data_IF_098795442947
#
_entry.id   IF_098795442947
#
_cell.length_a   1.000
_cell.length_b   1.000
_cell.length_c   1.000
_cell.angle_alpha   90.00
_cell.angle_beta   90.00
_cell.angle_gamma   90.00
#
_symmetry.space_group_name_H-M   'P 1'
#
loop_
_entity.id
_entity.type
_entity.pdbx_description
1 polymer ?
#
# COMPACT_ATOMS: atom_id res chain seq x y z
N UNK A 1 8.16 -7.81 33.82
CA UNK A 1 9.17 -7.80 32.55
C UNK A 1 8.74 -6.94 31.34
N UNK A 2 9.63 -6.12 31.11
CA UNK A 2 9.41 -5.37 29.65
C UNK A 2 9.13 -5.97 28.82
N UNK A 3 7.81 -6.19 27.54
CA UNK A 3 7.69 -7.00 26.77
C UNK A 3 7.48 -5.65 25.09
N UNK A 4 8.38 -6.80 24.73
CA UNK A 4 8.54 -6.47 22.84
C UNK A 4 7.40 -6.94 21.69
N UNK A 5 6.21 -6.40 21.25
CA UNK A 5 5.55 -6.34 20.33
C UNK A 5 6.07 -5.82 19.21
N UNK A 6 6.25 -7.08 18.70
CA UNK A 6 6.43 -7.25 17.34
C UNK A 6 5.15 -7.14 16.05
N UNK A 7 4.63 -6.14 15.49
CA UNK A 7 3.78 -5.66 14.58
C UNK A 7 3.81 -6.33 13.15
N UNK A 8 3.92 -7.43 12.48
CA UNK A 8 4.09 -7.62 11.24
C UNK A 8 2.76 -7.38 10.78
N UNK A 9 3.62 -7.45 8.99
CA UNK A 9 2.21 -6.73 8.19
C UNK A 9 1.45 -8.02 7.47
N UNK A 10 0.52 -7.94 7.76
CA UNK A 10 -0.51 -9.10 7.64
C UNK A 10 -0.53 -9.41 6.28
N UNK A 11 -0.34 -8.93 5.45
CA UNK A 11 -0.12 -9.38 4.05
C UNK A 11 1.13 -9.94 3.12
N UNK A 12 2.39 -10.02 4.44
CA UNK A 12 3.23 -10.69 4.51
C UNK A 12 4.17 -10.91 5.69
N UNK A 13 3.44 -12.27 6.28
CA UNK A 13 3.44 -12.25 8.14
C UNK A 13 4.67 -12.98 7.91
N UNK A 14 5.52 -13.69 6.74
CA UNK A 14 6.67 -13.93 6.94
C UNK A 14 8.07 -13.19 6.37
N UNK A 15 8.06 -11.88 5.91
CA UNK A 15 8.69 -11.16 5.76
C UNK A 15 8.91 -10.38 7.18
N UNK A 16 10.39 -10.65 7.81
CA UNK A 16 10.70 -9.96 9.05
C UNK A 16 11.82 -9.79 8.73
N UNK A 17 12.22 -8.43 8.16
CA UNK A 17 13.89 -7.56 8.56
C UNK A 17 14.85 -8.79 9.36
N UNK A 18 16.10 -8.90 8.34
CA UNK A 18 16.96 -9.82 8.73
C UNK A 18 17.45 -9.30 10.63
N UNK A 19 17.83 -8.43 10.18
CA UNK A 19 18.73 -7.31 11.81
C UNK A 19 17.51 -7.22 12.54
N UNK A 20 16.28 -7.23 12.50
CA UNK A 20 15.39 -7.23 13.76
C UNK A 20 14.61 -9.24 14.04
N UNK A 21 14.93 -10.01 13.02
CA UNK A 21 14.27 -11.31 12.89
C UNK A 21 15.75 -11.53 14.70
N UNK A 22 17.30 -11.29 14.15
CA UNK A 22 18.55 -11.65 14.81
C UNK A 22 18.21 -10.87 16.32
N UNK A 23 17.65 -10.12 17.00
CA UNK A 23 17.41 -9.50 17.97
C UNK A 23 15.88 -10.11 18.52
N UNK A 24 15.26 -11.27 17.96
CA UNK A 24 14.34 -11.50 18.55
C UNK A 24 14.95 -12.95 19.60
N UNK A 25 15.21 -12.76 20.76
CA UNK A 25 15.74 -13.46 21.50
C UNK A 25 14.69 -14.26 22.68
N UNK A 26 15.00 -15.31 23.41
CA UNK A 26 13.78 -15.66 25.01
C UNK A 26 12.53 -16.05 24.57
N UNK A 27 11.26 -15.57 25.02
CA UNK A 27 10.36 -16.13 25.07
C UNK A 27 10.11 -15.53 24.24
N UNK A 28 8.98 -16.12 23.42
CA UNK A 28 7.75 -14.99 22.24
C UNK A 28 6.42 -15.65 22.35
N UNK A 29 5.71 -15.10 22.20
CA UNK A 29 4.52 -15.59 22.35
C UNK A 29 3.35 -14.97 20.67
N UNK A 30 2.45 -15.39 20.31
CA UNK A 30 2.29 -15.34 19.06
C UNK A 30 0.66 -15.04 19.22
N UNK A 31 -0.25 -13.91 18.56
CA UNK A 31 -1.76 -13.85 18.62
C UNK A 31 -2.62 -14.76 17.33
N UNK A 32 -3.32 -15.09 17.91
CA UNK A 32 -4.06 -16.26 16.97
C UNK A 32 -3.66 -15.93 15.65
N UNK A 33 -3.75 -15.15 14.78
CA UNK A 33 -3.98 -14.58 13.36
C UNK A 33 -2.62 -14.65 13.32
N UNK A 34 -1.63 -14.86 13.78
CA UNK A 34 0.01 -15.21 12.76
C UNK A 34 -0.22 -16.59 12.48
N UNK A 35 0.13 -16.87 11.15
CA UNK A 35 -0.02 -18.12 10.61
C UNK A 35 1.18 -19.08 11.45
N UNK A 36 0.72 -20.37 11.34
CA UNK A 36 1.68 -21.13 12.19
C UNK A 36 2.92 -21.69 11.06
N UNK A 37 2.67 -21.46 9.96
CA UNK A 37 4.06 -21.69 9.56
C UNK A 37 4.88 -20.30 9.71
N UNK A 38 4.67 -18.91 10.08
CA UNK A 38 5.66 -17.93 10.69
C UNK A 38 6.48 -18.45 12.10
N UNK A 39 5.37 -18.81 12.84
CA UNK A 39 5.40 -19.52 13.96
C UNK A 39 6.71 -20.39 14.17
N UNK A 40 6.70 -21.45 13.26
CA UNK A 40 7.95 -22.64 13.20
C UNK A 40 8.89 -21.94 12.65
N UNK A 41 9.06 -20.88 11.37
CA UNK A 41 10.03 -20.40 10.92
C UNK A 41 10.82 -19.33 11.77
N UNK A 42 10.16 -18.74 12.71
CA UNK A 42 10.85 -17.98 13.81
C UNK A 42 12.20 -18.73 14.74
N UNK A 43 13.40 -19.21 14.40
CA UNK A 43 14.05 -19.98 14.97
C UNK A 43 14.74 -18.54 16.18
N UNK A 44 14.76 -18.76 17.44
CA UNK A 44 14.76 -18.01 18.57
C UNK A 44 16.20 -18.49 19.52
N UNK A 45 16.56 -18.03 19.50
CA UNK A 45 18.00 -18.29 20.25
C UNK A 45 17.44 -17.51 21.94
N UNK A 46 18.26 -18.55 23.25
CA UNK A 46 18.14 -18.75 24.55
C UNK A 46 18.41 -16.79 24.50
N UNK A 47 17.91 -16.44 25.72
CA UNK A 47 17.65 -15.27 26.29
C UNK A 47 16.86 -14.69 27.18
N UNK A 48 16.37 -13.45 27.70
CA UNK A 48 15.67 -13.26 28.76
C UNK A 48 14.53 -11.96 28.26
N UNK A 49 14.66 -11.73 26.80
CA UNK A 49 13.42 -11.02 25.87
C UNK A 49 12.13 -11.63 26.44
N UNK A 50 11.43 -11.13 26.29
CA UNK A 50 9.48 -11.49 25.75
C UNK A 50 9.11 -10.81 24.82
N UNK A 51 8.75 -11.69 23.61
CA UNK A 51 8.25 -11.18 22.64
C UNK A 51 6.96 -11.92 22.49
N UNK A 52 5.96 -10.30 22.03
CA UNK A 52 4.74 -10.75 21.26
C UNK A 52 4.54 -10.45 19.65
N UNK A 53 4.17 -11.22 19.11
CA UNK A 53 4.41 -10.77 17.45
C UNK A 53 2.59 -11.13 17.00
N UNK A 54 2.43 -10.53 16.05
CA UNK A 54 1.15 -9.87 15.92
C UNK A 54 0.91 -9.28 14.51
N UNK A 55 -0.37 -9.59 13.90
CA UNK A 55 -0.23 -9.04 12.62
C UNK A 55 -1.70 -8.05 13.06
N UNK A 56 -2.30 -7.98 14.08
CA UNK A 56 -3.38 -7.29 14.83
C UNK A 56 -2.97 -5.82 15.29
N UNK A 57 -2.88 -4.75 14.17
CA UNK A 57 -2.31 -3.20 15.06
C UNK A 57 -3.33 -2.89 16.13
N UNK A 58 -4.80 -3.26 16.22
CA UNK A 58 -5.85 -3.28 17.77
C UNK A 58 -5.16 -3.61 18.64
N UNK A 59 -4.83 -5.24 18.77
CA UNK A 59 -4.51 -6.11 19.59
C UNK A 59 -2.88 -5.35 19.82
N UNK A 60 -1.56 -5.22 18.97
CA UNK A 60 -0.53 -4.04 19.11
C UNK A 60 -0.93 -3.41 20.40
N UNK A 61 -1.69 -2.30 19.86
CA UNK A 61 -1.84 -1.20 20.43
C UNK A 61 -2.60 -1.37 21.91
N UNK A 62 -3.70 -2.29 22.30
CA UNK A 62 -3.89 -2.80 23.52
C UNK A 62 -3.11 -3.08 24.90
N UNK A 63 -1.87 -3.35 24.15
CA UNK A 63 -0.61 -3.76 25.16
C UNK A 63 0.46 -2.79 24.80
N UNK A 64 0.28 -1.70 24.27
CA UNK A 64 1.04 -0.81 25.02
C UNK A 64 0.18 0.24 26.02
N UNK A 65 -1.22 -0.21 27.06
CA UNK A 65 -1.41 0.43 28.02
C UNK A 65 -0.32 -0.05 28.69
N UNK A 66 0.91 -0.42 29.00
CA UNK A 66 1.68 -0.70 30.06
C UNK A 66 3.15 0.15 29.85
N UNK A 67 3.57 0.69 30.25
CA UNK A 67 4.42 1.92 30.01
C UNK A 67 5.63 1.03 29.90
N UNK A 68 5.52 -0.07 29.94
CA UNK A 68 7.27 -1.34 30.14
C UNK A 68 7.11 -1.58 28.64
N UNK A 69 5.82 -1.73 27.69
CA UNK A 69 5.62 -2.49 26.34
C UNK A 69 6.49 -1.58 24.80
N UNK A 70 7.04 -2.02 24.34
CA UNK A 70 7.96 -1.52 23.39
C UNK A 70 7.10 -2.00 22.06
N UNK A 71 6.63 -1.23 21.13
CA UNK A 71 6.30 -1.46 19.82
C UNK A 71 7.09 -1.49 18.96
N UNK A 72 7.29 -2.55 18.24
CA UNK A 72 8.07 -2.69 16.56
C UNK A 72 6.78 -2.68 15.17
N UNK A 73 6.97 -1.93 14.59
CA UNK A 73 6.36 -1.80 13.18
C UNK A 73 7.27 -3.03 12.41
N UNK A 74 7.25 -3.62 11.70
CA UNK A 74 7.77 -3.83 10.13
C UNK A 74 7.93 -2.83 9.21
N UNK A 75 8.86 -2.21 8.70
CA UNK A 75 8.97 -1.36 7.71
C UNK A 75 8.08 -1.42 6.19
N UNK A 76 7.05 -2.32 6.52
CA UNK A 76 5.70 -2.32 5.15
C UNK A 76 5.12 -1.60 5.48
N UNK A 77 5.01 -2.01 7.06
CA UNK A 77 3.55 -0.98 7.55
C UNK A 77 3.80 0.88 7.55
N UNK A 78 5.14 0.66 7.22
CA UNK A 78 5.12 2.22 7.29
C UNK A 78 5.32 2.73 5.48
N UNK A 79 4.87 1.93 4.08
CA UNK A 79 4.41 2.02 3.14
C UNK A 79 3.18 3.04 2.89
N UNK A 80 3.59 4.53 2.37
CA UNK A 80 2.65 5.39 1.96
C UNK A 80 1.15 4.84 1.14
N UNK A 81 1.49 3.93 0.44
CA UNK A 81 1.08 3.08 -0.57
C UNK A 81 -0.45 2.38 0.26
N UNK A 82 0.41 1.74 1.20
CA UNK A 82 -0.83 0.99 2.24
C UNK A 82 -1.42 2.03 2.60
N UNK A 83 -0.74 3.23 3.57
CA UNK A 83 -1.36 3.85 4.51
C UNK A 83 -2.46 4.77 3.34
N UNK A 84 -2.11 4.95 2.14
CA UNK A 84 -3.37 5.88 1.31
C UNK A 84 -3.93 4.75 1.59
N UNK A 85 -4.34 3.60 1.08
CA UNK A 85 -5.47 2.54 0.57
C UNK A 85 -6.05 2.65 2.18
N UNK A 86 -5.42 1.97 2.90
CA UNK A 86 -6.22 1.53 4.51
C UNK A 86 -6.61 3.35 5.13
N UNK A 87 -5.90 4.13 4.62
CA UNK A 87 -6.64 5.47 5.04
C UNK A 87 -8.06 5.72 4.21
N UNK A 88 -8.54 5.94 3.07
CA UNK A 88 -9.70 5.43 2.26
C UNK A 88 -10.78 4.59 2.89
N UNK A 89 -9.90 3.51 3.00
CA UNK A 89 -11.24 2.09 3.77
C UNK A 89 -12.05 2.47 5.10
N UNK A 90 -10.63 3.32 5.82
CA UNK A 90 -11.18 4.07 7.08
C UNK A 90 -12.14 4.93 7.34
N UNK A 91 -11.95 5.84 6.39
CA UNK A 91 -13.06 7.04 6.03
C UNK A 91 -14.19 6.54 5.30
N UNK A 92 -13.92 5.31 4.24
CA UNK A 92 -15.70 4.77 3.65
C UNK A 92 -16.41 4.16 5.08
N UNK A 93 -15.64 3.54 6.22
CA UNK A 93 -15.67 2.94 6.99
C UNK A 93 -16.50 3.56 7.61
N UNK A 94 -16.05 5.14 7.91
CA UNK A 94 -16.29 6.03 9.52
C UNK A 94 -17.19 6.80 9.09
N UNK A 95 -16.80 7.46 7.87
CA UNK A 95 -17.39 8.99 7.32
C UNK A 95 -18.40 9.22 6.67
N UNK A 96 -19.31 9.92 7.61
CA UNK A 96 -20.83 9.90 6.61
C UNK A 96 -20.66 10.22 5.07
N UNK A 97 -20.24 11.43 5.26
CA UNK A 97 -20.07 11.88 3.80
C UNK A 97 -19.54 10.59 2.53
N UNK A 98 -17.92 10.24 3.05
CA UNK A 98 -17.37 8.94 2.24
C UNK A 98 -18.20 8.31 2.14
N UNK A 99 -19.30 7.08 2.90
CA UNK A 99 -20.20 6.60 2.97
C UNK A 99 -20.92 7.10 1.80
N UNK A 100 -21.30 8.27 1.67
CA UNK A 100 -23.10 8.62 0.67
C UNK A 100 -22.06 8.79 -0.68
N UNK A 101 -20.77 8.77 -0.79
CA UNK A 101 -20.48 8.59 -2.39
C UNK A 101 -20.45 7.72 -3.17
N UNK A 102 -20.79 8.05 -4.58
CA UNK A 102 -20.93 6.85 -5.75
C UNK A 102 -20.28 7.13 -6.92
N UNK A 103 -19.67 6.77 -7.92
CA UNK A 103 -18.86 6.69 -8.84
C UNK A 103 -19.43 7.59 -9.80
N UNK A 104 -20.71 7.98 -9.91
CA UNK A 104 -21.43 9.73 -10.48
C UNK A 104 -21.58 10.58 -9.56
N UNK A 105 -21.67 10.93 -8.12
CA UNK A 105 -21.28 11.66 -7.46
C UNK A 105 -20.15 12.38 -7.20
N UNK A 106 -19.01 11.62 -7.15
CA UNK A 106 -17.41 12.22 -7.51
C UNK A 106 -16.86 12.71 -8.81
N UNK A 107 -17.86 12.69 -10.36
CA UNK A 107 -17.23 12.97 -11.44
C UNK A 107 -16.90 14.42 -11.42
N UNK A 108 -18.27 15.14 -10.81
CA UNK A 108 -17.61 16.43 -10.79
C UNK A 108 -16.14 16.87 -9.71
N UNK A 109 -15.70 16.13 -8.25
CA UNK A 109 -14.82 16.53 -7.91
C UNK A 109 -13.53 15.93 -8.95
N UNK A 110 -13.85 14.88 -9.39
CA UNK A 110 -12.53 14.34 -10.61
C UNK A 110 -12.28 14.86 -11.88
N UNK A 111 -13.43 15.84 -11.80
CA UNK A 111 -13.09 16.68 -13.09
C UNK A 111 -12.46 18.03 -12.63
N UNK A 112 -12.81 18.58 -11.55
CA UNK A 112 -12.24 19.40 -10.89
C UNK A 112 -10.33 19.42 -10.52
N UNK A 113 -10.28 18.30 -9.66
CA UNK A 113 -9.00 17.74 -9.56
C UNK A 113 -7.97 17.71 -10.61
N UNK A 114 -8.35 16.80 -11.58
CA UNK A 114 -7.73 17.00 -13.19
C UNK A 114 -7.62 18.17 -14.18
N UNK A 115 -8.80 19.17 -13.72
CA UNK A 115 -8.44 20.53 -13.77
C UNK A 115 -7.34 21.12 -12.78
N UNK A 116 -7.30 21.00 -11.72
CA UNK A 116 -6.04 21.59 -10.98
C UNK A 116 -4.68 21.47 -11.05
N UNK A 117 -4.72 19.86 -11.44
CA UNK A 117 -3.28 19.70 -11.63
C UNK A 117 -2.79 19.92 -13.03
N UNK A 118 -3.97 20.51 -14.37
CA UNK A 118 -3.73 20.96 -15.51
C UNK A 118 -3.49 22.41 -15.45
N UNK A 119 -3.75 22.98 -14.42
CA UNK A 119 -3.48 24.53 -14.24
C UNK A 119 -2.07 24.77 -13.40
N UNK A 120 -1.95 23.62 -12.54
CA UNK A 120 -0.86 23.71 -11.62
C UNK A 120 0.71 23.58 -12.84
N UNK A 121 0.09 22.52 -14.15
CA UNK A 121 1.26 22.17 -14.96
C UNK A 121 1.09 23.81 -15.86
N UNK A 122 0.20 24.03 -16.20
CA UNK A 122 0.28 25.23 -17.25
C UNK A 122 0.87 26.62 -16.56
N UNK A 123 0.64 27.08 -15.46
CA UNK A 123 0.95 27.88 -14.66
C UNK A 123 2.52 27.54 -14.30
N UNK A 124 3.07 26.68 -14.73
CA UNK A 124 4.49 26.07 -14.12
C UNK A 124 4.55 26.22 -12.43
N UNK A 125 3.62 25.84 -11.69
CA UNK A 125 3.40 25.91 -10.25
C UNK A 125 4.55 25.02 -9.75
N UNK A 126 5.27 25.57 -8.42
CA UNK A 126 6.20 24.73 -7.57
C UNK A 126 5.72 23.49 -7.62
N UNK A 127 7.08 23.00 -7.32
CA UNK A 127 6.55 21.30 -7.45
C UNK A 127 5.81 20.90 -6.39
N UNK A 128 5.92 21.45 -5.06
CA UNK A 128 4.89 21.45 -3.92
C UNK A 128 3.33 21.59 -4.20
N UNK A 129 3.02 22.62 -5.39
CA UNK A 129 1.90 22.53 -5.54
C UNK A 129 1.02 21.44 -6.36
N UNK A 130 2.18 21.57 -7.20
CA UNK A 130 1.84 20.25 -8.43
C UNK A 130 2.03 18.90 -7.26
N UNK A 131 2.21 18.77 -6.34
CA UNK A 131 2.63 17.49 -5.76
C UNK A 131 0.89 17.43 -4.85
N UNK A 132 0.96 18.71 -4.70
CA UNK A 132 -0.68 18.50 -3.40
C UNK A 132 -2.08 18.48 -4.57
N UNK A 133 -1.94 18.73 -5.92
CA UNK A 133 -2.81 18.49 -6.76
C UNK A 133 -3.05 16.97 -7.35
N UNK A 134 -1.92 16.54 -7.75
CA UNK A 134 -1.03 15.17 -7.65
C UNK A 134 -2.24 13.82 -6.89
N UNK A 135 -1.93 14.39 -5.66
CA UNK A 135 -2.97 14.06 -4.27
C UNK A 135 -3.61 14.02 -4.25
N UNK A 136 -4.49 15.28 -4.58
CA UNK A 136 -5.81 15.36 -4.78
C UNK A 136 -6.92 14.27 -5.89
N UNK A 137 -6.25 14.44 -6.93
CA UNK A 137 -6.12 13.66 -8.04
C UNK A 137 -6.25 11.95 -7.36
N UNK A 138 -4.96 11.70 -6.91
CA UNK A 138 -4.96 10.51 -6.40
C UNK A 138 -5.87 9.82 -5.20
N UNK A 139 -6.49 11.05 -4.69
CA UNK A 139 -8.00 10.57 -3.71
C UNK A 139 -8.50 10.23 -4.49
N UNK A 140 -9.37 10.69 -5.76
CA UNK A 140 -10.33 10.12 -6.64
C UNK A 140 -10.18 8.65 -6.87
N UNK A 141 -9.16 8.37 -7.09
CA UNK A 141 -8.52 6.83 -7.56
C UNK A 141 -8.82 6.10 -6.88
N UNK A 142 -8.42 6.48 -5.79
CA UNK A 142 -8.25 6.14 -4.13
C UNK A 142 -10.05 5.61 -3.99
N UNK A 143 -10.68 6.63 -3.97
CA UNK A 143 -12.02 6.54 -3.76
C UNK A 143 -13.01 5.81 -4.66
N UNK A 144 -12.47 5.41 -5.80
CA UNK A 144 -13.11 4.61 -6.76
C UNK A 144 -12.92 3.22 -6.66
N UNK A 145 -11.68 2.77 -6.61
CA UNK A 145 -11.03 1.84 -5.93
C UNK A 145 -11.72 1.52 -4.85
N UNK A 146 -11.92 2.21 -3.59
CA UNK A 146 -12.93 1.31 -2.40
C UNK A 146 -13.80 1.60 -2.53
N UNK A 147 -14.84 1.86 -3.56
CA UNK A 147 -16.28 1.98 -3.86
C UNK A 147 -16.79 0.27 -4.45
N UNK A 148 -15.52 0.31 -5.69
CA UNK A 148 -15.41 -0.92 -6.48
C UNK A 148 -14.82 -2.31 -5.73
N UNK A 149 -14.23 -1.83 -4.28
CA UNK A 149 -13.86 -3.31 -3.08
C UNK A 149 -14.58 -3.64 -2.81
N UNK A 150 -15.61 -2.47 -2.06
CA UNK A 150 -16.67 -2.64 -1.22
C UNK A 150 -17.69 -3.89 -1.53
N UNK A 151 -17.89 -3.96 -2.76
CA UNK A 151 -18.69 -4.89 -3.56
C UNK A 151 -18.00 -6.46 -4.36
N UNK A 152 -16.59 -6.09 -3.81
CA UNK A 152 -15.78 -7.51 -3.99
C UNK A 152 -15.20 -7.44 -5.72
N UNK A 153 -15.38 -6.07 -6.71
CA UNK A 153 -15.08 -6.14 -8.16
C UNK A 153 -13.79 -5.74 -8.18
N UNK A 154 -13.04 -5.20 -7.72
CA UNK A 154 -11.85 -4.74 -7.42
C UNK A 154 -11.21 -3.60 -6.71
N UNK A 155 -10.12 -3.98 -6.11
CA UNK A 155 -9.66 -2.79 -5.14
C UNK A 155 -8.43 -2.09 -6.15
N UNK A 156 -7.47 -1.06 -5.15
CA UNK A 156 -6.66 -0.58 -5.61
C UNK A 156 -5.40 -1.15 -6.69
N UNK A 157 -5.08 -2.29 -5.83
CA UNK A 157 -4.19 -3.03 -6.18
C UNK A 157 -4.51 -3.84 -7.59
N UNK A 158 -5.53 -4.08 -7.90
CA UNK A 158 -5.86 -4.34 -9.42
C UNK A 158 -5.72 -3.25 -10.39
N UNK A 159 -5.89 -2.00 -9.82
CA UNK A 159 -5.91 -0.86 -10.85
C UNK A 159 -4.33 -0.75 -11.08
N UNK A 160 -3.81 -0.65 -9.83
CA UNK A 160 -2.21 -0.62 -10.40
C UNK A 160 -1.94 -1.74 -11.23
N UNK A 161 -1.91 -2.82 -11.15
CA UNK A 161 -2.00 -4.54 -11.83
C UNK A 161 -2.29 -4.17 -13.14
N UNK A 162 -3.32 -3.93 -13.40
CA UNK A 162 -4.22 -3.45 -14.71
C UNK A 162 -3.12 -2.52 -15.50
N UNK A 163 -2.50 -1.45 -14.82
CA UNK A 163 -1.65 -0.36 -15.39
C UNK A 163 -0.61 -1.53 -15.99
N UNK A 164 0.25 -2.16 -14.72
CA UNK A 164 1.83 -2.87 -15.19
C UNK A 164 1.37 -4.02 -16.23
N UNK A 165 0.21 -4.30 -16.34
CA UNK A 165 -0.44 -5.38 -17.53
C UNK A 165 -0.57 -5.05 -19.12
N UNK A 166 -0.84 -3.63 -18.90
CA UNK A 166 -1.15 -2.76 -20.04
C UNK A 166 0.27 -1.83 -20.77
N UNK A 167 1.08 -1.98 -19.51
CA UNK A 167 2.05 -1.73 -19.91
C UNK A 167 3.31 -2.46 -20.51
N UNK A 168 3.24 -4.11 -19.88
CA UNK A 168 4.11 -4.98 -21.03
C UNK A 168 3.26 -5.90 -21.82
N UNK A 169 2.55 -4.54 -22.50
CA UNK A 169 1.95 -5.32 -23.47
C UNK A 169 2.15 -4.45 -24.80
N UNK A 170 2.26 -3.04 -24.21
CA UNK A 170 2.15 -1.72 -25.20
C UNK A 170 3.71 -1.21 -24.81
N UNK A 171 4.45 -1.45 -23.93
CA UNK A 171 5.94 -0.95 -23.74
C UNK A 171 7.22 -2.36 -23.56
N UNK A 172 6.88 -3.42 -24.10
CA UNK A 172 7.70 -4.51 -23.48
C UNK A 172 8.99 -4.64 -23.67
N UNK A 173 9.68 -3.30 -23.58
CA UNK A 173 11.12 -3.01 -23.35
C UNK A 173 11.21 -2.59 -21.96
N UNK A 174 10.08 -1.87 -21.45
CA UNK A 174 10.25 -1.66 -19.73
C UNK A 174 10.44 -3.32 -18.88
N UNK A 175 10.56 -4.24 -19.40
CA UNK A 175 10.55 -5.96 -19.02
C UNK A 175 11.19 -7.00 -19.36
N UNK A 176 11.81 -6.52 -20.45
CA UNK A 176 12.23 -7.93 -21.43
C UNK A 176 13.80 -7.64 -21.32
N UNK A 177 14.12 -7.03 -20.34
CA UNK A 177 15.53 -6.70 -19.73
C UNK A 177 16.79 -6.07 -20.67
N UNK A 178 16.18 -5.46 -21.94
CA UNK A 178 16.87 -4.54 -22.52
C UNK A 178 17.36 -3.33 -21.74
N UNK A 179 18.59 -3.07 -22.32
CA UNK A 179 19.10 -1.91 -22.22
C UNK A 179 19.20 -0.64 -22.73
N UNK A 180 19.30 0.67 -22.40
CA UNK A 180 19.71 2.32 -23.01
C UNK A 180 17.99 2.48 -24.11
N UNK A 181 18.46 3.50 -24.15
CA UNK A 181 16.60 4.21 -24.88
C UNK A 181 16.67 3.74 -26.20
N UNK A 182 14.90 3.30 -26.10
CA UNK A 182 13.61 3.06 -27.31
C UNK A 182 13.87 4.44 -28.09
N UNK A 183 13.79 4.27 -29.30
CA UNK A 183 13.26 5.60 -30.19
C UNK A 183 11.90 5.55 -29.95
N UNK A 184 11.41 6.78 -30.01
CA UNK A 184 9.77 7.32 -30.50
C UNK A 184 9.15 5.92 -31.40
N UNK A 185 9.76 5.57 -32.49
CA UNK A 185 9.01 5.13 -33.84
C UNK A 185 8.82 4.08 -33.06
N UNK A 186 9.90 3.38 -32.73
CA UNK A 186 9.85 1.91 -32.10
C UNK A 186 8.39 2.17 -31.02
N UNK A 187 8.49 3.17 -30.11
CA UNK A 187 7.70 3.45 -28.91
C UNK A 187 6.17 3.46 -29.79
N UNK A 188 6.08 3.93 -30.38
CA UNK A 188 4.42 4.33 -30.83
C UNK A 188 4.25 3.33 -31.34
N UNK A 189 5.38 2.33 -32.43
CA UNK A 189 4.63 1.38 -33.10
C UNK A 189 3.88 0.07 -32.19
N UNK A 190 4.79 0.13 -31.11
CA UNK A 190 4.86 -0.75 -30.07
C UNK A 190 3.46 -0.44 -29.14
N UNK A 191 3.24 0.28 -28.83
CA UNK A 191 1.83 1.10 -28.29
C UNK A 191 0.49 0.49 -29.08
N UNK A 192 0.60 1.12 -30.40
CA UNK A 192 -0.91 0.76 -31.49
C UNK A 192 -0.69 -0.66 -31.42
N UNK A 193 0.11 -1.26 -31.60
CA UNK A 193 0.51 -2.80 -31.66
C UNK A 193 -0.06 -3.55 -30.39
N UNK A 194 0.23 -3.35 -29.18
CA UNK A 194 -0.18 -3.78 -27.78
C UNK A 194 -1.73 -3.10 -27.53
N UNK A 195 -2.10 -2.00 -27.98
CA UNK A 195 -3.45 -1.51 -28.15
C UNK A 195 -4.51 -2.58 -28.70
N UNK A 196 -4.12 -2.64 -30.18
CA UNK A 196 -5.11 -3.75 -30.91
C UNK A 196 -4.76 -4.96 -30.21
N UNK A 197 -4.08 -5.73 -29.84
CA UNK A 197 -4.38 -7.11 -28.61
C UNK A 197 -4.58 -6.82 -27.36
N UNK A 198 -5.54 -5.87 -27.29
CA UNK A 198 -6.38 -5.49 -26.07
C UNK A 198 -8.21 -5.95 -25.89
#
# INVERSE_FOLDING_TARGET
MTATVLLLDARWPDMIPLNLAGQIRGRVEFSPEVPVSVRWALDVADGDGHWIVTTDPKFAERLLDDDATTLIKVPSLEDPVLQAVETMREARRRGEWEQEMTHESLLPFLAEEAGEVADAIRTKAPDAELKKELSDLLLQVLFHAEIADERGAFGFGDVAGAFVDKMRRRAPYLFDGSDGPVDKGTQDRLWVEGKASE
#
